data_IF_400355726575
#
_entry.id   IF_400355726575
#
_cell.length_a   1.000
_cell.length_b   1.000
_cell.length_c   1.000
_cell.angle_alpha   90.00
_cell.angle_beta   90.00
_cell.angle_gamma   90.00
#
_symmetry.space_group_name_H-M   'P 1'
#
loop_
_entity.id
_entity.type
_entity.pdbx_description
1 polymer ?
#
# COMPACT_ATOMS: atom_id res chain seq x y z
N UNK A 1 6.86 22.56 1.26
CA UNK A 1 5.77 22.41 0.22
C UNK A 1 4.73 22.75 0.88
N UNK A 2 4.05 23.92 -0.13
CA UNK A 2 2.67 24.11 0.85
C UNK A 2 1.38 23.48 1.57
N UNK A 3 0.71 23.64 2.27
CA UNK A 3 0.04 22.83 3.29
C UNK A 3 -1.27 22.52 2.08
N UNK A 4 -1.35 23.02 1.25
CA UNK A 4 -2.45 22.75 0.33
C UNK A 4 -2.51 21.15 -1.01
N UNK A 5 -1.13 20.75 -0.64
CA UNK A 5 -1.09 19.89 -1.70
C UNK A 5 -1.10 18.46 -0.48
N UNK A 6 -1.43 18.27 0.58
CA UNK A 6 -1.44 17.25 1.48
C UNK A 6 -2.55 17.02 2.42
N UNK A 7 -2.85 15.79 1.25
CA UNK A 7 -4.19 14.50 1.61
C UNK A 7 -4.55 14.20 2.82
N UNK A 8 -3.19 13.66 3.40
CA UNK A 8 -3.17 12.59 4.68
C UNK A 8 -1.99 13.73 5.24
N UNK A 9 -2.37 13.58 6.32
CA UNK A 9 -1.46 14.40 7.17
C UNK A 9 -1.40 13.77 9.03
N UNK A 10 -0.72 13.23 9.26
CA UNK A 10 -0.63 12.36 10.71
C UNK A 10 0.68 12.85 11.31
N UNK A 11 0.36 12.90 12.79
CA UNK A 11 1.27 13.60 13.42
C UNK A 11 1.54 13.11 14.80
N UNK A 12 2.29 12.26 15.34
CA UNK A 12 2.82 11.92 16.74
C UNK A 12 1.23 11.08 17.18
N UNK A 13 1.24 9.88 16.03
CA UNK A 13 -0.23 9.44 16.27
C UNK A 13 0.24 8.34 17.85
N UNK A 14 -1.02 7.64 18.02
CA UNK A 14 -0.36 6.87 19.84
C UNK A 14 -1.89 5.83 19.27
N UNK A 15 -1.29 4.31 19.31
CA UNK A 15 -2.64 3.47 19.72
C UNK A 15 -1.86 2.58 20.80
N UNK A 16 -3.13 2.07 21.92
CA UNK A 16 -2.80 1.22 23.11
C UNK A 16 -4.10 0.54 22.86
N UNK A 17 -3.92 -1.15 22.64
CA UNK A 17 -5.07 -1.90 23.36
C UNK A 17 -4.98 -2.80 24.82
N UNK A 18 -5.46 -2.44 25.88
CA UNK A 18 -5.14 -2.45 27.07
C UNK A 18 -3.36 -1.60 27.49
N UNK A 19 -2.71 -3.36 27.74
CA UNK A 19 -1.47 -3.00 27.90
C UNK A 19 -0.18 -2.79 27.12
N UNK A 20 -1.04 -2.89 25.66
CA UNK A 20 0.08 -3.55 24.71
C UNK A 20 0.24 -1.82 23.73
N UNK A 21 1.17 -1.27 23.81
CA UNK A 21 1.26 -0.11 22.88
C UNK A 21 1.48 -0.28 21.19
N UNK A 22 0.36 -0.41 20.29
CA UNK A 22 0.39 -0.45 19.21
C UNK A 22 1.19 0.28 17.65
N UNK A 23 0.65 1.70 18.71
CA UNK A 23 1.31 2.94 17.56
C UNK A 23 2.36 3.37 18.57
N UNK A 24 2.94 4.33 18.16
CA UNK A 24 4.06 4.78 19.29
C UNK A 24 4.30 6.08 18.66
N UNK A 25 3.94 7.47 18.83
CA UNK A 25 4.53 8.45 18.07
C UNK A 25 4.69 8.65 16.46
N UNK A 26 3.75 7.75 15.63
CA UNK A 26 3.79 7.88 14.02
C UNK A 26 3.70 9.03 13.45
N UNK A 27 4.52 9.45 12.40
CA UNK A 27 4.34 10.50 12.20
C UNK A 27 4.67 10.47 10.54
N UNK A 28 3.72 10.97 9.03
CA UNK A 28 3.63 10.86 8.31
C UNK A 28 2.77 11.95 7.14
N UNK A 29 3.15 12.39 5.57
CA UNK A 29 2.69 12.88 5.23
C UNK A 29 2.04 12.34 3.52
N UNK A 30 1.28 12.53 3.08
CA UNK A 30 0.83 12.46 1.89
C UNK A 30 0.15 12.81 0.90
N UNK A 31 0.80 13.72 -0.04
CA UNK A 31 0.66 14.42 -1.00
C UNK A 31 -0.96 13.86 -2.02
N UNK A 32 -1.28 14.75 -2.13
CA UNK A 32 -2.89 14.22 -3.09
C UNK A 32 -2.20 14.08 -4.16
N UNK A 33 -2.97 12.85 -4.67
CA UNK A 33 -2.74 12.08 -6.14
C UNK A 33 -1.95 11.18 -5.86
N UNK A 34 -1.28 10.76 -5.00
CA UNK A 34 -0.05 9.97 -4.86
C UNK A 34 -0.57 8.76 -4.73
N UNK A 35 0.41 7.89 -4.60
CA UNK A 35 -0.07 6.50 -4.18
C UNK A 35 1.16 6.36 -2.77
N UNK A 36 0.44 6.06 -1.87
CA UNK A 36 1.81 5.76 -0.58
C UNK A 36 0.97 4.27 -0.24
N UNK A 37 2.66 3.42 0.20
CA UNK A 37 2.50 2.47 0.62
C UNK A 37 3.10 2.17 2.07
N UNK A 38 2.05 2.09 3.13
CA UNK A 38 2.83 1.69 4.33
C UNK A 38 3.13 0.31 4.46
N UNK A 39 4.28 -0.04 4.66
CA UNK A 39 5.12 -1.41 4.83
C UNK A 39 5.24 -1.90 6.19
N UNK A 40 5.06 -2.97 6.51
CA UNK A 40 5.44 -3.75 7.51
C UNK A 40 4.50 -5.07 7.69
N UNK A 41 5.28 -6.01 8.44
CA UNK A 41 5.11 -7.05 8.88
C UNK A 41 3.22 -7.42 9.29
N UNK A 42 2.84 -8.20 9.86
CA UNK A 42 1.82 -8.59 10.53
C UNK A 42 2.06 -7.86 11.94
N UNK A 43 1.04 -7.20 12.41
CA UNK A 43 0.82 -6.54 13.88
C UNK A 43 1.76 -5.48 13.87
N UNK A 44 2.48 -5.02 12.80
CA UNK A 44 3.06 -3.82 12.95
C UNK A 44 2.24 -2.52 13.07
N UNK A 45 1.21 -2.61 13.12
CA UNK A 45 -0.19 -1.93 12.96
C UNK A 45 -0.78 -0.95 12.12
N UNK A 46 -0.12 -1.56 10.96
CA UNK A 46 -1.24 -1.20 9.60
C UNK A 46 -2.17 -0.82 9.81
N UNK A 47 -3.44 -2.09 10.19
CA UNK A 47 -4.69 -1.87 9.79
C UNK A 47 -4.82 -0.72 11.14
N UNK A 48 -4.33 -0.44 12.41
CA UNK A 48 -4.60 0.14 13.39
C UNK A 48 -4.62 1.64 13.10
N UNK A 49 -3.76 1.71 11.73
CA UNK A 49 -3.46 3.24 11.61
C UNK A 49 -4.95 3.42 9.74
N UNK A 50 -4.94 2.68 9.53
CA UNK A 50 -6.16 2.76 8.60
C UNK A 50 -7.55 2.63 9.08
N UNK A 51 -7.87 2.26 10.35
CA UNK A 51 -8.73 2.06 10.82
C UNK A 51 -9.39 3.47 11.98
N UNK A 52 -8.22 4.05 12.41
CA UNK A 52 -8.08 5.67 13.01
C UNK A 52 -7.91 6.44 11.95
N UNK A 53 -7.58 6.41 10.44
CA UNK A 53 -7.38 7.67 9.43
C UNK A 53 -9.13 7.22 8.67
N UNK A 54 -9.95 6.01 8.43
CA UNK A 54 -11.16 5.39 8.12
C UNK A 54 -12.21 6.26 9.17
N UNK A 55 -11.85 6.57 10.64
CA UNK A 55 -12.53 7.09 11.65
C UNK A 55 -13.19 6.22 12.08
N UNK A 56 -12.63 4.64 11.83
CA UNK A 56 -13.46 3.65 12.76
C UNK A 56 -13.02 3.08 13.75
N UNK A 57 -11.93 4.07 14.36
CA UNK A 57 -11.28 3.69 15.86
C UNK A 57 -10.25 5.47 15.96
N UNK A 58 -10.30 5.60 17.03
CA UNK A 58 -10.11 6.97 17.92
C UNK A 58 -8.66 6.75 18.33
N UNK A 59 -7.65 7.66 18.47
CA UNK A 59 -6.33 7.31 18.45
C UNK A 59 -6.09 7.53 20.13
N UNK A 60 -4.95 7.63 20.83
CA UNK A 60 -5.06 7.59 22.32
C UNK A 60 -4.57 9.12 22.41
N UNK A 61 -3.56 9.02 21.50
CA UNK A 61 -3.21 10.60 21.33
C UNK A 61 -2.35 10.91 19.77
N UNK A 62 -1.95 11.72 19.48
CA UNK A 62 -1.23 12.47 18.04
C UNK A 62 -2.39 13.23 17.67
N UNK A 63 -2.73 13.80 16.20
CA UNK A 63 -3.52 14.40 15.44
C UNK A 63 -3.47 13.41 13.50
N UNK A 64 -4.68 13.27 13.17
CA UNK A 64 -4.62 12.74 11.75
C UNK A 64 -5.79 13.49 11.21
N UNK A 65 -5.47 14.14 10.25
CA UNK A 65 -6.57 14.72 9.20
C UNK A 65 -6.29 14.38 7.80
N UNK A 66 -7.08 14.22 7.43
CA UNK A 66 -7.71 14.06 6.00
C UNK A 66 -8.50 15.02 4.86
N UNK A 67 -7.33 15.46 3.86
CA UNK A 67 -7.84 16.97 3.15
C UNK A 67 -8.32 17.76 4.12
N UNK A 68 -7.39 17.86 5.07
CA UNK A 68 -7.58 19.51 5.96
C UNK A 68 -8.87 18.93 7.22
N UNK A 69 -9.43 17.98 7.05
CA UNK A 69 -10.67 17.58 8.19
C UNK A 69 -9.77 16.37 9.26
N UNK A 70 -10.15 17.04 10.79
CA UNK A 70 -9.38 16.22 11.96
C UNK A 70 -10.48 15.05 11.39
N UNK A 71 -9.23 13.36 12.09
CA UNK A 71 -10.37 12.55 11.89
C UNK A 71 -10.90 12.20 12.62
N UNK A 72 -11.33 13.16 14.44
CA UNK A 72 -11.42 12.74 15.52
C UNK A 72 -12.74 14.30 15.69
N UNK A 73 -12.48 15.46 15.21
CA UNK A 73 -13.71 16.27 15.42
C UNK A 73 -14.68 16.48 13.99
N UNK A 74 -14.06 15.68 13.16
CA UNK A 74 -14.39 16.22 11.84
C UNK A 74 -15.04 15.11 10.89
N UNK A 75 -15.06 13.79 12.07
CA UNK A 75 -15.48 12.61 10.86
C UNK A 75 -16.05 12.25 10.02
N UNK A 76 -17.40 12.99 9.92
CA UNK A 76 -18.34 13.00 9.14
C UNK A 76 -18.39 13.58 8.07
N UNK A 77 -17.09 14.71 7.73
CA UNK A 77 -16.61 15.19 6.41
C UNK A 77 -15.40 14.36 6.09
N UNK A 78 -14.85 14.09 7.11
CA UNK A 78 -13.58 12.74 6.48
C UNK A 78 -14.36 11.26 5.94
N UNK A 79 -15.24 10.88 6.27
CA UNK A 79 -16.19 9.98 5.58
C UNK A 79 -16.79 10.21 4.72
N UNK A 80 -17.22 11.88 4.11
CA UNK A 80 -17.22 11.86 2.59
C UNK A 80 -16.26 11.88 1.65
N UNK A 81 -15.09 11.98 2.05
CA UNK A 81 -14.02 12.21 1.10
C UNK A 81 -13.05 10.88 1.07
N UNK A 82 -13.19 9.77 2.02
CA UNK A 82 -12.67 8.50 1.64
C UNK A 82 -13.81 7.45 1.27
N UNK A 83 -12.86 6.43 0.76
CA UNK A 83 -13.55 5.40 0.70
C UNK A 83 -12.41 4.26 1.43
N UNK A 84 -12.78 2.74 1.90
CA UNK A 84 -11.76 2.11 2.30
C UNK A 84 -12.36 0.86 1.88
N UNK A 85 -11.10 -0.13 1.21
CA UNK A 85 -11.40 -1.58 0.63
C UNK A 85 -10.83 -2.37 1.88
N UNK A 86 -11.54 -3.50 2.76
CA UNK A 86 -10.51 -3.79 3.89
C UNK A 86 -10.43 -5.41 3.73
N UNK A 87 -9.46 -5.82 4.24
CA UNK A 87 -8.76 -7.60 4.01
C UNK A 87 -9.86 -8.59 3.18
N UNK A 88 -10.95 -8.45 3.68
CA UNK A 88 -12.19 -9.27 3.26
C UNK A 88 -13.08 -8.28 2.43
N UNK A 89 -13.13 -9.38 1.58
CA UNK A 89 -14.20 -8.34 0.36
C UNK A 89 -15.80 -8.14 0.39
N UNK A 90 -16.20 -7.03 0.43
CA UNK A 90 -17.71 -6.85 0.86
C UNK A 90 -18.78 -7.24 -0.02
N UNK A 91 -18.58 -7.93 -1.05
CA UNK A 91 -19.22 -7.88 -2.47
C UNK A 91 -20.13 -9.13 -1.75
N UNK A 92 -21.92 -8.95 -2.32
CA UNK A 92 -22.65 -10.10 -2.13
C UNK A 92 -22.48 -11.12 -2.89
N UNK A 93 -22.80 -12.22 -2.80
CA UNK A 93 -22.27 -13.08 -3.78
C UNK A 93 -23.41 -13.46 -4.64
N UNK A 94 -24.44 -13.61 -4.20
CA UNK A 94 -25.65 -14.23 -4.75
C UNK A 94 -26.31 -12.48 -5.71
N UNK A 95 -26.12 -11.80 -5.52
CA UNK A 95 -26.30 -10.70 -6.32
C UNK A 95 -25.17 -10.90 -7.32
N UNK A 96 -25.14 -9.99 -8.90
CA UNK A 96 -24.50 -9.91 -9.98
C UNK A 96 -23.30 -8.92 -10.17
N UNK A 97 -22.81 -9.08 -10.52
CA UNK A 97 -21.46 -7.39 -10.44
C UNK A 97 -22.01 -6.17 -10.54
N UNK A 98 -22.87 -6.40 -11.74
CA UNK A 98 -23.87 -5.34 -11.91
C UNK A 98 -24.74 -4.65 -10.71
N UNK A 99 -25.37 -5.78 -10.35
CA UNK A 99 -26.65 -5.59 -9.05
C UNK A 99 -25.79 -5.02 -7.89
N UNK A 100 -23.95 -5.54 -7.47
CA UNK A 100 -23.50 -5.17 -6.67
C UNK A 100 -22.91 -3.40 -6.95
N UNK A 101 -22.68 -3.15 -7.58
CA UNK A 101 -22.66 -1.75 -7.90
C UNK A 101 -23.81 -0.94 -7.80
N UNK A 102 -24.69 -1.44 -8.70
CA UNK A 102 -26.12 -0.40 -8.81
C UNK A 102 -26.61 -0.39 -7.17
N UNK A 103 -26.55 -1.34 -6.24
CA UNK A 103 -26.89 -1.38 -5.12
C UNK A 103 -26.29 -0.46 -4.30
N UNK A 104 -25.03 -0.08 -4.33
CA UNK A 104 -23.80 1.05 -3.65
C UNK A 104 -24.53 2.34 -4.41
N UNK A 105 -25.00 2.65 -5.57
CA UNK A 105 -25.25 3.54 -6.09
C UNK A 105 -26.39 4.03 -5.39
N UNK A 106 -27.11 3.32 -5.53
CA UNK A 106 -28.68 3.60 -5.21
C UNK A 106 -28.55 3.92 -3.14
N UNK A 107 -27.70 2.50 -3.06
CA UNK A 107 -27.56 3.31 -1.48
C UNK A 107 -26.97 4.73 -0.94
N UNK A 108 -25.75 5.24 -1.94
CA UNK A 108 -25.62 6.48 -1.63
C UNK A 108 -26.40 7.30 -2.55
N UNK A 109 -27.38 7.34 -2.98
CA UNK A 109 -28.01 8.26 -3.47
C UNK A 109 -27.65 8.99 -4.80
N UNK A 110 -26.91 8.25 -5.82
CA UNK A 110 -25.54 8.70 -7.09
C UNK A 110 -26.75 9.22 -8.09
N UNK A 111 -26.84 10.21 -8.48
CA UNK A 111 -27.44 10.76 -9.71
C UNK A 111 -27.52 9.74 -10.99
N UNK A 112 -26.72 9.11 -11.49
CA UNK A 112 -26.61 7.91 -12.42
C UNK A 112 -26.02 7.08 -12.35
N UNK A 113 -26.71 6.21 -11.25
CA UNK A 113 -25.76 4.63 -11.26
C UNK A 113 -25.69 4.13 -12.62
N UNK A 114 -26.52 4.12 -12.93
CA UNK A 114 -26.18 3.13 -14.46
C UNK A 114 -25.29 3.68 -15.56
N UNK A 115 -24.62 4.47 -15.50
CA UNK A 115 -23.75 5.01 -16.06
C UNK A 115 -22.15 4.58 -15.47
N UNK A 116 -22.28 4.95 -14.40
CA UNK A 116 -21.20 4.98 -13.40
C UNK A 116 -20.89 3.67 -12.95
N UNK A 117 -22.25 2.55 -12.75
CA UNK A 117 -21.42 0.90 -12.73
C UNK A 117 -20.98 1.17 -14.07
N UNK A 118 -21.64 1.12 -15.55
CA UNK A 118 -20.91 0.48 -16.83
C UNK A 118 -19.64 1.25 -16.91
N UNK A 119 -18.94 2.13 -16.27
CA UNK A 119 -17.69 2.99 -16.12
C UNK A 119 -16.81 2.17 -14.94
N UNK A 120 -17.58 1.89 -14.09
CA UNK A 120 -16.48 1.16 -13.67
C UNK A 120 -16.43 -0.41 -13.59
N UNK A 121 -17.39 -0.94 -14.06
CA UNK A 121 -16.61 -2.80 -14.58
C UNK A 121 -16.27 -2.50 -16.00
N UNK A 122 -16.62 -1.44 -17.03
CA UNK A 122 -15.47 -1.39 -17.69
C UNK A 122 -13.57 -0.87 -17.03
N UNK A 123 -13.10 -0.17 -16.36
CA UNK A 123 -12.61 0.22 -16.12
C UNK A 123 -11.86 -0.89 -15.09
N UNK A 124 -12.17 -1.97 -14.67
CA UNK A 124 -12.17 -2.73 -14.02
C UNK A 124 -12.22 -4.23 -14.57
N UNK A 125 -12.27 -3.90 -16.03
CA UNK A 125 -12.78 -5.19 -16.64
C UNK A 125 -13.43 -6.70 -16.38
N UNK A 126 -14.82 -6.26 -16.07
CA UNK A 126 -15.57 -6.89 -15.63
C UNK A 126 -17.29 -6.62 -16.56
N UNK A 127 -17.24 -6.27 -17.40
CA UNK A 127 -18.30 -6.18 -18.35
C UNK A 127 -18.68 -7.39 -18.99
N UNK A 128 -17.86 -8.50 -19.22
CA UNK A 128 -18.73 -9.49 -19.60
C UNK A 128 -18.52 -11.00 -19.01
N UNK A 129 -18.22 -10.50 -17.34
CA UNK A 129 -18.88 -11.23 -16.50
C UNK A 129 -19.79 -9.99 -15.79
N UNK A 130 -20.50 -9.13 -16.00
CA UNK A 130 -20.95 -8.17 -15.24
C UNK A 130 -22.76 -8.48 -14.42
N UNK A 131 -23.29 -9.25 -15.42
CA UNK A 131 -24.16 -10.68 -15.44
C UNK A 131 -24.57 -11.44 -15.11
N UNK A 132 -23.65 -12.22 -14.47
CA UNK A 132 -22.72 -13.15 -14.22
C UNK A 132 -23.43 -12.97 -12.39
N UNK A 133 -23.25 -14.13 -11.75
CA UNK A 133 -23.13 -14.07 -9.96
C UNK A 133 -22.01 -13.94 -9.67
N UNK A 134 -22.13 -13.37 -8.68
CA UNK A 134 -20.28 -12.96 -7.52
C UNK A 134 -20.13 -14.34 -6.91
N UNK A 135 -20.73 -15.58 -6.66
CA UNK A 135 -20.47 -16.73 -6.57
C UNK A 135 -19.66 -17.43 -7.40
N UNK A 136 -19.85 -17.16 -8.66
CA UNK A 136 -18.66 -17.61 -10.19
C UNK A 136 -17.41 -17.04 -10.39
N UNK A 137 -17.50 -15.88 -9.77
CA UNK A 137 -16.34 -15.04 -10.28
C UNK A 137 -15.09 -16.01 -9.48
N UNK A 138 -13.91 -15.23 -10.01
CA UNK A 138 -12.23 -15.77 -9.24
C UNK A 138 -12.17 -14.65 -8.11
N UNK A 139 -11.10 -15.14 -7.39
CA UNK A 139 -10.91 -14.22 -6.34
C UNK A 139 -10.07 -12.96 -7.05
N UNK A 140 -9.43 -12.87 -7.58
CA UNK A 140 -9.18 -11.15 -8.42
C UNK A 140 -10.50 -10.53 -9.13
N UNK A 141 -11.76 -10.98 -9.22
CA UNK A 141 -12.94 -10.90 -9.86
C UNK A 141 -13.55 -10.15 -9.15
N UNK A 142 -13.55 -10.95 -8.15
CA UNK A 142 -14.24 -10.28 -6.54
C UNK A 142 -13.48 -9.11 -6.15
N UNK A 143 -12.49 -9.13 -6.08
CA UNK A 143 -11.58 -8.13 -5.59
C UNK A 143 -11.34 -7.17 -5.86
N UNK A 144 -11.42 -7.03 -7.60
CA UNK A 144 -11.47 -5.53 -8.50
C UNK A 144 -13.31 -5.28 -8.21
N UNK A 145 -13.52 -5.81 -8.35
CA UNK A 145 -14.94 -5.56 -8.16
C UNK A 145 -15.38 -4.95 -6.42
N UNK A 146 -14.93 -5.37 -5.61
CA UNK A 146 -15.16 -4.44 -4.15
C UNK A 146 -14.42 -3.15 -4.46
N UNK A 147 -13.09 -3.34 -4.93
CA UNK A 147 -12.70 -1.83 -5.07
C UNK A 147 -13.33 -1.24 -6.13
N UNK A 148 -14.24 -1.35 -7.08
CA UNK A 148 -14.76 -0.53 -7.92
C UNK A 148 -16.34 -0.28 -6.98
N UNK A 149 -16.84 -1.27 -6.20
CA UNK A 149 -17.86 -0.64 -5.21
C UNK A 149 -17.62 0.53 -3.98
N UNK A 150 -16.36 0.70 -3.99
CA UNK A 150 -15.62 1.79 -3.06
C UNK A 150 -15.14 3.09 -3.76
N UNK A 151 -15.49 2.70 -5.31
CA UNK A 151 -15.12 3.78 -5.82
C UNK A 151 -16.56 4.33 -6.68
N UNK A 152 -17.59 4.17 -6.48
CA UNK A 152 -19.00 4.78 -6.55
C UNK A 152 -18.95 5.75 -6.43
N UNK A 153 -18.21 6.39 -5.00
CA UNK A 153 -18.83 7.78 -4.45
C UNK A 153 -17.55 8.80 -4.95
N UNK A 154 -16.69 8.74 -5.81
CA UNK A 154 -15.82 9.08 -5.99
C UNK A 154 -14.56 9.93 -5.08
N UNK A 155 -13.78 8.76 -3.76
CA UNK A 155 -13.34 9.27 -3.02
C UNK A 155 -12.62 10.47 -3.51
N UNK A 156 -11.67 11.14 -2.72
CA UNK A 156 -10.85 11.89 -2.86
C UNK A 156 -9.17 11.03 -2.38
N UNK A 157 -9.57 10.51 -0.92
CA UNK A 157 -8.69 9.30 -0.74
C UNK A 157 -9.55 7.62 -0.75
N UNK A 158 -8.83 6.61 -1.47
CA UNK A 158 -9.14 5.24 -1.57
C UNK A 158 -7.94 4.47 -0.27
N UNK A 159 -8.30 3.84 0.56
CA UNK A 159 -7.93 3.19 1.74
C UNK A 159 -7.58 1.64 0.99
N UNK A 160 -6.56 1.24 0.91
CA UNK A 160 -6.77 -0.30 0.31
C UNK A 160 -5.54 -1.19 1.42
N UNK A 161 -6.62 -1.95 2.39
CA UNK A 161 -5.77 -2.87 3.62
C UNK A 161 -5.37 -4.50 2.84
N UNK A 162 -4.18 -4.41 2.51
CA UNK A 162 -3.61 -5.62 1.89
C UNK A 162 -4.30 -6.43 0.75
N UNK A 163 -4.29 -5.16 -0.46
CA UNK A 163 -5.36 -5.37 -1.83
C UNK A 163 -4.86 -6.59 -2.35
N UNK A 164 -4.31 -7.36 -2.57
CA UNK A 164 -3.58 -8.34 -3.39
C UNK A 164 -3.31 -9.35 -2.40
N UNK A 165 -3.35 -9.92 -1.17
CA UNK A 165 -3.32 -10.78 -0.39
C UNK A 165 -4.23 -12.32 -0.79
N UNK A 166 -3.46 -13.26 -0.80
CA UNK A 166 -4.53 -14.40 -1.69
C UNK A 166 -4.35 -13.95 -3.17
N UNK A 167 -4.35 -13.28 -3.99
CA UNK A 167 -4.54 -13.39 -5.43
C UNK A 167 -2.67 -13.84 -6.01
N UNK A 168 -3.29 -14.71 -7.07
CA UNK A 168 -2.32 -15.39 -7.47
C UNK A 168 -1.13 -14.29 -8.69
N UNK A 169 0.06 -14.62 -9.19
CA UNK A 169 0.67 -13.39 -9.14
C UNK A 169 0.26 -12.93 -10.76
N UNK A 170 -0.08 -12.97 -11.72
CA UNK A 170 -1.24 -12.50 -13.32
C UNK A 170 -2.10 -11.47 -12.50
N UNK A 171 -3.09 -11.97 -10.83
CA UNK A 171 -3.96 -10.96 -10.76
C UNK A 171 -3.35 -9.81 -9.71
N UNK A 172 -2.03 -10.10 -8.76
CA UNK A 172 -1.63 -9.23 -8.33
C UNK A 172 -0.87 -8.10 -9.65
N UNK A 173 -0.35 -8.35 -10.49
CA UNK A 173 -0.13 -7.30 -11.27
C UNK A 173 -1.41 -6.71 -12.16
N UNK A 174 -2.35 -7.39 -12.81
CA UNK A 174 -3.21 -6.45 -12.69
C UNK A 174 -4.08 -5.58 -12.24
N UNK A 175 -3.96 -6.21 -10.46
CA UNK A 175 -4.47 -5.24 -9.60
C UNK A 175 -3.50 -3.88 -9.38
N UNK A 176 -2.20 -4.41 -9.43
CA UNK A 176 -1.15 -3.19 -9.51
C UNK A 176 -1.50 -2.33 -10.44
N UNK A 177 -1.61 -2.63 -12.10
CA UNK A 177 -1.70 -1.55 -13.00
C UNK A 177 -3.32 -0.85 -12.73
N UNK A 178 -4.16 -1.54 -11.83
CA UNK A 178 -5.12 -0.88 -11.81
C UNK A 178 -5.30 0.18 -10.62
N UNK A 179 -4.68 0.16 -9.72
CA UNK A 179 -4.20 0.76 -8.67
C UNK A 179 -3.34 2.46 -9.07
N UNK A 180 -2.50 2.10 -10.02
CA UNK A 180 -1.58 3.07 -10.96
C UNK A 180 -2.42 3.89 -11.74
N UNK A 181 -3.50 3.09 -12.16
CA UNK A 181 -4.50 4.12 -13.14
C UNK A 181 -5.32 4.96 -12.47
N UNK A 182 -5.84 4.39 -11.14
CA UNK A 182 -6.75 5.31 -10.40
C UNK A 182 -6.27 6.27 -9.81
N UNK A 183 -4.63 6.56 -9.43
CA UNK A 183 -3.59 7.52 -8.96
C UNK A 183 -3.38 8.62 -10.04
N UNK A 184 -3.39 7.77 -11.51
CA UNK A 184 -3.61 8.80 -12.36
C UNK A 184 -4.53 9.52 -12.61
N UNK A 185 -5.64 8.97 -12.46
CA UNK A 185 -6.99 9.50 -12.54
C UNK A 185 -7.54 10.86 -11.59
N UNK A 186 -6.27 11.26 -10.03
CA UNK A 186 -6.10 12.41 -9.28
C UNK A 186 -7.11 11.43 -8.03
N UNK A 187 -7.04 10.13 -8.10
CA UNK A 187 -7.21 9.55 -6.48
C UNK A 187 -6.15 8.83 -5.85
N UNK A 188 -6.06 9.74 -4.59
CA UNK A 188 -4.55 9.68 -3.44
C UNK A 188 -5.08 8.22 -2.90
N UNK A 189 -3.93 7.26 -3.37
CA UNK A 189 -4.34 5.82 -2.55
C UNK A 189 -3.50 5.65 -1.51
N UNK A 190 -3.73 5.12 -0.34
CA UNK A 190 -3.50 4.83 1.05
C UNK A 190 -3.27 3.10 0.80
N UNK A 191 -2.30 2.29 0.75
CA UNK A 191 -2.37 0.92 0.87
C UNK A 191 -1.27 0.21 1.86
N UNK A 192 -2.02 -0.32 2.87
CA UNK A 192 -0.90 -1.31 3.49
C UNK A 192 -0.46 -2.51 2.60
N UNK A 193 0.60 -2.72 3.38
CA UNK A 193 1.22 -4.04 2.10
C UNK A 193 2.43 -5.15 3.07
N UNK A 194 2.28 -6.48 3.32
CA UNK A 194 3.98 -6.68 3.84
C UNK A 194 4.56 -7.31 2.74
N UNK A 195 4.15 -6.98 1.19
CA UNK A 195 4.85 -7.28 -0.11
C UNK A 195 6.10 -6.52 -0.31
N UNK A 196 7.25 -6.43 -0.32
CA UNK A 196 7.76 -5.31 -0.80
C UNK A 196 7.70 -5.27 -2.42
N UNK A 197 7.33 -6.10 -3.04
CA UNK A 197 7.67 -5.93 -4.30
C UNK A 197 6.47 -5.18 -4.63
N UNK A 198 5.00 -5.03 -4.26
CA UNK A 198 3.77 -4.62 -4.35
C UNK A 198 4.35 -2.78 -4.08
N UNK A 199 5.00 -2.69 -2.92
CA UNK A 199 5.42 -1.69 -1.96
C UNK A 199 6.45 -0.73 -3.51
N UNK A 200 7.03 -1.56 -3.90
CA UNK A 200 8.26 -1.19 -4.74
C UNK A 200 7.46 -0.89 -6.32
N UNK A 201 6.82 -1.54 -6.69
CA UNK A 201 5.98 -1.64 -8.16
C UNK A 201 4.95 0.04 -7.99
N UNK A 202 4.15 0.11 -6.86
CA UNK A 202 3.26 0.98 -6.69
C UNK A 202 3.30 2.48 -6.09
N UNK A 203 4.18 2.47 -5.34
CA UNK A 203 4.11 3.57 -4.24
C UNK A 203 5.36 4.74 -4.96
N UNK A 204 4.59 5.85 -4.83
CA UNK A 204 5.12 6.89 -4.85
C UNK A 204 5.87 6.91 -3.91
N UNK A 205 5.83 7.30 -2.58
CA UNK A 205 6.41 7.12 -1.09
C UNK A 205 6.13 5.71 -0.65
N UNK A 206 7.11 5.15 0.18
CA UNK A 206 6.68 4.31 0.98
C UNK A 206 7.51 4.65 2.52
N UNK A 207 6.40 4.31 3.74
CA UNK A 207 7.08 4.15 4.61
C UNK A 207 6.97 3.05 5.79
N UNK A 208 7.98 2.89 6.43
CA UNK A 208 8.64 1.21 6.95
C UNK A 208 7.96 1.32 7.94
N UNK A 209 6.92 0.24 8.38
CA UNK A 209 6.19 0.50 9.54
C UNK A 209 6.70 -0.49 10.40
N UNK A 210 7.43 -0.54 11.81
CA UNK A 210 8.11 -2.03 12.87
C UNK A 210 7.73 -1.69 14.27
N UNK A 211 7.12 -2.47 14.51
CA UNK A 211 6.83 -2.99 15.98
C UNK A 211 6.01 -1.03 16.43
N UNK A 212 5.05 -0.41 16.11
CA UNK A 212 4.34 0.57 15.54
C UNK A 212 5.11 2.13 15.59
N UNK A 213 6.26 1.68 15.18
CA UNK A 213 6.84 2.83 14.89
C UNK A 213 7.25 3.41 12.91
N UNK A 214 7.79 4.34 12.59
CA UNK A 214 8.38 4.47 11.29
C UNK A 214 10.00 4.73 11.45
N UNK A 215 10.38 3.10 10.97
CA UNK A 215 12.05 3.41 10.69
C UNK A 215 12.45 4.20 9.78
N UNK A 216 12.08 4.21 8.57
CA UNK A 216 12.01 5.16 7.12
C UNK A 216 10.82 5.42 6.37
N UNK A 217 11.47 6.58 5.89
CA UNK A 217 9.88 6.96 4.77
C UNK A 217 10.41 7.68 3.42
N UNK A 218 10.52 7.25 2.14
CA UNK A 218 10.95 7.78 0.89
C UNK A 218 10.04 7.78 -0.17
N UNK A 219 10.66 7.89 -1.37
CA UNK A 219 10.40 6.68 -2.61
C UNK A 219 11.21 5.57 -2.85
N UNK A 220 10.73 4.97 -2.90
CA UNK A 220 11.25 3.09 -3.43
C UNK A 220 12.97 3.15 -3.91
N UNK A 221 13.70 4.50 -4.48
CA UNK A 221 14.94 4.75 -5.16
C UNK A 221 15.74 5.36 -4.13
N UNK A 222 15.15 5.97 -3.12
CA UNK A 222 15.21 6.96 -1.99
C UNK A 222 15.66 5.47 -0.88
N UNK A 223 14.98 4.84 -0.26
CA UNK A 223 15.05 4.04 0.72
C UNK A 223 16.03 3.08 -0.02
N UNK A 224 16.12 2.72 -1.05
CA UNK A 224 17.58 1.65 -1.63
C UNK A 224 18.99 2.61 -1.59
N UNK A 225 18.91 3.19 -1.92
CA UNK A 225 20.45 4.16 -1.82
C UNK A 225 20.77 4.40 -0.32
N UNK A 226 19.56 4.61 0.48
CA UNK A 226 20.48 5.21 2.18
C UNK A 226 20.71 3.85 3.09
N UNK A 227 20.64 2.33 2.32
CA UNK A 227 21.17 1.52 2.55
C UNK A 227 22.67 1.05 1.74
N UNK A 228 23.85 1.58 2.62
CA UNK A 228 25.09 1.00 1.54
C UNK A 228 24.89 -0.55 1.33
N UNK A 229 25.00 -0.32 -0.33
CA UNK A 229 25.34 -1.77 -0.44
C UNK A 229 26.47 -2.28 0.12
N UNK A 230 26.75 -3.17 0.48
CA UNK A 230 27.68 -3.59 0.39
C UNK A 230 28.18 -4.88 -0.54
N UNK A 231 27.76 -4.24 -1.70
CA UNK A 231 28.67 -5.25 -3.13
C UNK A 231 28.61 -3.98 -4.23
N UNK A 232 29.29 -4.39 -5.19
CA UNK A 232 29.30 -3.79 -6.20
C UNK A 232 28.83 -4.47 -7.31
N UNK A 233 27.97 -4.78 -7.57
CA UNK A 233 27.48 -5.19 -8.90
C UNK A 233 28.09 -5.27 -10.24
N UNK A 234 28.57 -6.20 -10.57
CA UNK A 234 29.28 -6.47 -12.03
C UNK A 234 28.99 -7.49 -12.67
N UNK A 235 28.40 -6.86 -14.16
CA UNK A 235 27.39 -7.28 -15.07
C UNK A 235 28.23 -8.23 -16.28
N UNK A 236 28.58 -9.15 -16.62
CA UNK A 236 29.33 -9.77 -17.67
C UNK A 236 28.15 -10.31 -18.69
N UNK A 237 29.22 -10.06 -19.90
CA UNK A 237 28.52 -10.32 -21.41
C UNK A 237 28.60 -12.27 -21.19
N UNK A 238 29.51 -12.51 -20.66
CA UNK A 238 29.42 -14.17 -20.39
C UNK A 238 30.21 -14.99 -19.56
N UNK A 239 29.96 -16.29 -18.77
CA UNK A 239 30.52 -17.02 -17.96
C UNK A 239 32.25 -16.66 -18.12
N UNK A 240 32.54 -16.94 -19.29
CA UNK A 240 33.84 -16.69 -19.47
C UNK A 240 34.45 -15.39 -18.93
N UNK A 241 34.04 -14.55 -19.35
CA UNK A 241 34.19 -13.50 -18.36
C UNK A 241 34.18 -12.96 -17.10
N UNK A 242 32.97 -13.72 -16.90
CA UNK A 242 32.75 -13.34 -14.98
C UNK A 242 33.88 -14.27 -14.41
N UNK A 243 34.49 -15.62 -14.77
CA UNK A 243 35.49 -16.44 -14.76
C UNK A 243 36.70 -15.48 -14.32
N UNK A 244 37.06 -14.61 -15.29
CA UNK A 244 38.23 -14.21 -15.79
C UNK A 244 38.39 -12.80 -14.82
N UNK A 245 37.16 -12.10 -14.60
CA UNK A 245 37.33 -10.96 -13.57
C UNK A 245 37.57 -11.88 -12.05
N UNK A 246 36.86 -13.12 -11.90
CA UNK A 246 37.02 -13.34 -10.65
C UNK A 246 38.60 -14.04 -10.18
N UNK A 247 39.42 -14.42 -11.09
CA UNK A 247 40.49 -14.91 -11.08
C UNK A 247 41.51 -13.33 -10.52
N UNK A 248 41.07 -12.20 -11.74
CA UNK A 248 41.55 -11.06 -11.64
C UNK A 248 41.76 -10.32 -10.21
N UNK A 249 40.15 -10.01 -9.84
CA UNK A 249 39.77 -9.84 -8.62
C UNK A 249 40.69 -10.41 -7.35
N UNK A 250 40.92 -11.60 -7.14
CA UNK A 250 41.54 -13.00 -6.54
C UNK A 250 42.74 -12.57 -6.33
N UNK A 251 43.69 -12.57 -7.37
CA UNK A 251 44.84 -12.04 -7.62
C UNK A 251 45.20 -10.57 -6.93
N UNK A 252 44.50 -9.57 -7.01
CA UNK A 252 44.36 -8.31 -6.36
C UNK A 252 44.01 -7.99 -4.86
N UNK A 253 43.76 -9.20 -4.26
CA UNK A 253 43.55 -9.66 -2.71
C UNK A 253 41.82 -8.98 -2.67
N UNK A 254 41.20 -9.07 -3.80
CA UNK A 254 39.88 -8.68 -3.26
C UNK A 254 39.23 -10.08 -3.07
N UNK A 255 38.15 -10.31 -2.04
CA UNK A 255 37.43 -11.56 -1.87
C UNK A 255 36.14 -11.56 -2.01
N UNK A 256 35.55 -12.14 -3.56
CA UNK A 256 34.41 -12.57 -3.48
C UNK A 256 33.74 -13.10 -3.07
N UNK A 257 32.63 -12.61 -1.97
CA UNK A 257 32.04 -14.00 -1.06
C UNK A 257 30.91 -14.46 -2.08
N UNK A 258 30.35 -13.76 -2.90
CA UNK A 258 29.29 -14.53 -3.85
C UNK A 258 29.36 -13.90 -4.91
N UNK A 259 28.93 -14.49 -6.40
CA UNK A 259 28.30 -13.30 -7.45
C UNK A 259 26.66 -13.69 -7.43
N UNK A 260 25.94 -12.74 -7.03
CA UNK A 260 24.87 -12.85 -7.18
C UNK A 260 24.30 -11.52 -7.89
N UNK A 261 22.69 -11.79 -8.68
CA UNK A 261 22.77 -10.11 -9.50
C UNK A 261 21.95 -9.63 -8.33
N UNK A 262 22.32 -8.60 -7.54
CA UNK A 262 21.82 -8.07 -6.58
C UNK A 262 22.04 -6.55 -6.50
N UNK A 263 20.63 -6.23 -7.45
CA UNK A 263 20.04 -5.03 -7.01
C UNK A 263 19.39 -4.76 -5.56
N UNK A 264 20.02 -3.79 -4.95
CA UNK A 264 19.46 -3.82 -3.57
C UNK A 264 17.73 -3.43 -3.47
N UNK A 265 17.37 -4.58 -2.92
CA UNK A 265 15.94 -4.84 -2.97
C UNK A 265 15.18 -4.00 -1.77
N UNK A 266 14.02 -3.22 -1.75
CA UNK A 266 13.56 -2.97 -0.47
C UNK A 266 13.71 -3.60 0.33
N UNK A 267 13.02 -5.23 0.30
CA UNK A 267 13.66 -6.66 1.15
C UNK A 267 15.28 -6.36 1.88
N UNK A 268 16.35 -6.18 1.21
CA UNK A 268 17.82 -5.52 2.03
C UNK A 268 17.28 -4.63 2.99
N UNK A 269 16.48 -3.53 2.50
CA UNK A 269 16.25 -2.39 2.84
C UNK A 269 15.54 -2.52 4.51
N UNK A 270 14.72 -3.69 4.61
CA UNK A 270 13.97 -3.79 5.59
C UNK A 270 14.57 -4.84 6.24
N UNK A 271 15.34 -5.59 6.19
CA UNK A 271 15.93 -6.80 7.24
C UNK A 271 16.93 -6.05 7.68
N UNK A 272 17.75 -5.04 7.03
CA UNK A 272 18.97 -4.50 7.68
C UNK A 272 18.15 -3.41 8.80
N UNK A 273 17.44 -2.69 8.41
CA UNK A 273 16.59 -1.41 9.29
C UNK A 273 16.23 -2.46 10.75
N UNK A 274 15.39 -3.60 10.69
CA UNK A 274 15.38 -4.46 11.65
C UNK A 274 16.57 -4.97 12.73
N UNK A 275 17.48 -5.23 11.92
CA UNK A 275 18.44 -6.28 12.56
C UNK A 275 19.59 -5.13 13.29
N UNK A 276 19.62 -3.56 12.73
CA UNK A 276 20.35 -2.76 13.41
C UNK A 276 19.51 -2.16 14.74
N UNK A 277 18.26 -2.11 14.97
CA UNK A 277 16.95 -2.25 16.06
C UNK A 277 17.33 -2.90 17.30
N UNK A 278 17.46 -4.51 16.42
CA UNK A 278 17.81 -5.79 17.56
C UNK A 278 19.33 -5.67 18.21
N UNK A 279 20.08 -5.04 17.93
CA UNK A 279 21.29 -5.05 18.66
C UNK A 279 21.31 -3.70 19.27
N UNK A 280 20.55 -2.65 18.88
CA UNK A 280 20.44 -1.21 19.99
C UNK A 280 19.49 -1.50 21.16
N UNK A 281 18.80 -2.44 21.17
CA UNK A 281 17.70 -2.93 22.71
C UNK A 281 18.53 -4.07 23.29
N UNK A 282 19.56 -4.64 22.92
CA UNK A 282 20.64 -5.52 23.22
C UNK A 282 21.72 -5.08 24.31
N UNK A 283 21.88 -3.61 24.04
CA UNK A 283 22.60 -2.98 24.81
C UNK A 283 22.29 -1.89 26.02
N UNK A 284 20.81 -2.18 25.92
CA UNK A 284 19.88 -0.80 26.86
C UNK A 284 19.48 -2.08 28.29
#
# INVERSE_FOLDING_TARGET
>A
MTLQNISISVSKLKKSYQNNEVLKDVSFSVPRGTIYALLGSNGAGKTTIVKILSTLLKPDGGKASINGFDVVAQEKLVRKCISLTGQFTAVDEVLTGRENLNLIGQLMRLPDVKSKTNEWLSFFDLQDASDRRVSTYSGGMRRRLDIAMSLMVDPLVLFLDEPTTGLDPQNRIAMWDLVKNLALKGTTVFLTTQYLEEAEYLADNVAILHQGKILAEGTPQYLKQIMPGRGAQLNFKSEREAAKAMELLAENGIVVDSIQPNLPSLENVFLTLIDEKKEDNSHA
#
